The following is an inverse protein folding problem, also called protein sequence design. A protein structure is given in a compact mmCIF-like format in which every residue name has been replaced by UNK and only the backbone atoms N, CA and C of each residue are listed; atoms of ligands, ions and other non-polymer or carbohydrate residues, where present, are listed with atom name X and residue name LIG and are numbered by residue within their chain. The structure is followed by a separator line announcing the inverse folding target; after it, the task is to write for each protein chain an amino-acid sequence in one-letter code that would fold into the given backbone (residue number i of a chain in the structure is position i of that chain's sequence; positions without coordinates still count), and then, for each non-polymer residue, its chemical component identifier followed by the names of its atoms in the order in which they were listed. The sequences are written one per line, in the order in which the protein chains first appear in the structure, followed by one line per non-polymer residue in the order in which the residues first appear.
data_IF_234617729931
#
_entry.id   IF_234617729931
#
_cell.length_a   1.000
_cell.length_b   1.000
_cell.length_c   1.000
_cell.angle_alpha   90.00
_cell.angle_beta   90.00
_cell.angle_gamma   90.00
#
_symmetry.space_group_name_H-M   'P 1'
#
loop_
_entity.id
_entity.type
_entity.pdbx_description
1 polymer ?
#
# COMPACT_ATOMS: atom_id res chain seq x y z
N UNK A 1 -10.57 11.82 21.19
CA UNK A 1 -10.98 10.08 20.79
C UNK A 1 -10.66 9.74 19.45
N UNK A 2 -9.62 10.41 18.61
CA UNK A 2 -9.01 9.79 17.70
C UNK A 2 -7.78 9.36 17.35
N UNK A 3 -6.85 9.51 18.58
CA UNK A 3 -5.41 8.84 18.67
C UNK A 3 -5.24 7.40 18.62
N UNK A 4 -6.53 6.41 18.92
CA UNK A 4 -6.43 5.04 18.51
C UNK A 4 -7.05 5.07 17.36
N UNK A 5 -7.13 5.68 16.34
CA UNK A 5 -7.39 4.93 14.89
C UNK A 5 -6.13 4.73 14.24
N UNK A 6 -5.39 5.58 14.56
CA UNK A 6 -3.85 5.14 14.13
C UNK A 6 -3.23 3.43 14.44
N UNK A 7 -3.26 3.50 15.89
CA UNK A 7 -3.01 1.98 16.18
C UNK A 7 -3.82 0.96 15.73
N UNK A 8 -5.58 1.50 15.73
CA UNK A 8 -5.94 0.25 15.00
C UNK A 8 -5.88 -0.26 13.59
N UNK A 9 -5.64 0.63 12.91
CA UNK A 9 -5.47 0.59 11.16
C UNK A 9 -3.98 0.21 11.04
N UNK A 10 -3.45 0.71 11.85
CA UNK A 10 -1.75 -0.36 12.03
C UNK A 10 -2.06 -1.63 12.57
N UNK A 11 -2.51 -2.09 13.33
CA UNK A 11 -2.92 -3.06 13.98
C UNK A 11 -3.74 -4.13 12.84
N UNK A 12 -4.86 -3.50 11.59
CA UNK A 12 -5.53 -4.44 10.30
C UNK A 12 -4.33 -4.70 9.74
N UNK A 13 -3.66 -4.02 9.24
CA UNK A 13 -2.43 -3.79 8.35
C UNK A 13 -1.46 -4.79 8.63
N UNK A 14 -0.80 -4.85 9.68
CA UNK A 14 -0.40 -5.88 10.25
C UNK A 14 -1.42 -7.34 10.19
N UNK A 15 -2.35 -7.37 10.54
CA UNK A 15 -2.68 -8.49 10.35
C UNK A 15 -3.09 -9.02 8.92
N UNK A 16 -3.43 -8.28 8.08
CA UNK A 16 -3.41 -8.01 7.03
C UNK A 16 -2.36 -9.14 6.43
N UNK A 17 -1.05 -9.01 6.42
CA UNK A 17 0.77 -8.91 6.15
C UNK A 17 0.81 -10.10 6.84
N UNK A 18 0.35 -10.51 7.80
CA UNK A 18 0.70 -11.90 8.76
C UNK A 18 -0.40 -12.97 8.32
N UNK A 19 -1.54 -12.25 7.34
CA UNK A 19 -2.85 -13.62 6.95
C UNK A 19 -1.83 -13.79 5.53
N UNK A 20 -1.60 -12.70 4.88
CA UNK A 20 -0.72 -13.45 4.02
C UNK A 20 -0.13 -14.05 3.95
N UNK A 21 0.75 -14.03 4.54
CA UNK A 21 2.04 -14.89 5.31
C UNK A 21 1.93 -16.62 5.56
N UNK A 22 0.39 -15.90 6.00
CA UNK A 22 -0.01 -17.92 6.88
C UNK A 22 -0.57 -18.34 5.12
N UNK A 23 -1.30 -17.75 4.60
CA UNK A 23 -1.88 -18.42 3.61
C UNK A 23 -0.96 -18.80 1.99
N UNK A 24 0.62 -17.73 2.51
CA UNK A 24 1.68 -18.29 1.02
C UNK A 24 2.65 -19.32 2.24
N UNK A 25 2.21 -19.82 2.90
CA UNK A 25 3.33 -20.85 3.49
C UNK A 25 4.83 -20.20 4.08
N UNK A 26 5.07 -18.86 3.64
CA UNK A 26 6.32 -18.60 3.30
C UNK A 26 6.64 -17.21 4.27
N UNK A 27 7.90 -16.74 5.25
CA UNK A 27 8.09 -16.37 5.39
C UNK A 27 8.63 -15.03 4.62
N UNK A 28 9.26 -15.68 3.27
CA UNK A 28 10.06 -14.56 2.36
C UNK A 28 8.52 -13.84 1.92
N UNK A 29 7.86 -14.01 2.00
CA UNK A 29 6.31 -13.52 1.38
C UNK A 29 6.18 -12.10 2.15
N UNK A 30 6.57 -11.99 3.72
CA UNK A 30 6.21 -11.30 4.47
C UNK A 30 7.67 -10.12 4.76
N UNK A 31 8.62 -10.27 3.92
CA UNK A 31 9.81 -9.23 3.56
C UNK A 31 9.04 -8.49 2.49
N UNK A 32 8.40 -9.23 1.65
CA UNK A 32 8.03 -8.65 0.74
C UNK A 32 6.78 -7.48 0.73
N UNK A 33 6.07 -8.15 1.67
CA UNK A 33 4.57 -7.51 1.80
C UNK A 33 5.36 -6.17 3.41
N UNK A 34 6.23 -6.45 3.88
CA UNK A 34 6.44 -5.28 4.60
C UNK A 34 7.42 -4.20 4.66
N UNK A 35 8.08 -4.63 3.45
CA UNK A 35 8.78 -3.47 2.77
C UNK A 35 7.74 -2.44 1.67
N UNK A 36 6.98 -3.36 0.80
CA UNK A 36 6.01 -2.58 0.37
C UNK A 36 5.11 -1.32 1.58
N UNK A 37 4.75 -2.07 2.74
CA UNK A 37 4.10 -1.65 3.37
C UNK A 37 4.67 -0.06 3.96
N UNK A 38 6.28 -0.54 4.17
CA UNK A 38 6.59 0.75 4.61
C UNK A 38 6.88 1.94 3.08
N UNK A 39 7.24 1.19 2.75
CA UNK A 39 6.97 2.62 1.20
C UNK A 39 6.22 2.83 0.97
N UNK A 40 4.68 2.37 1.46
CA UNK A 40 3.51 3.02 1.11
C UNK A 40 3.51 4.10 2.23
N UNK A 41 3.59 3.75 3.52
CA UNK A 41 3.49 4.67 4.93
C UNK A 41 4.37 6.04 4.63
N UNK A 42 5.91 5.84 4.02
CA UNK A 42 6.50 6.78 3.49
C UNK A 42 6.17 7.67 2.44
N UNK A 43 5.57 7.07 1.47
CA UNK A 43 4.86 8.06 0.56
C UNK A 43 3.40 8.50 0.93
N UNK A 44 2.80 8.63 2.15
CA UNK A 44 1.93 9.14 2.81
C UNK A 44 2.24 10.00 3.36
N UNK A 45 3.49 9.60 4.27
CA UNK A 45 4.21 10.59 4.85
C UNK A 45 5.01 11.83 3.97
N UNK A 46 5.34 11.56 2.57
CA UNK A 46 6.21 12.41 2.10
C UNK A 46 4.55 13.27 1.61
N UNK A 47 3.69 12.97 1.41
CA UNK A 47 2.37 13.97 0.71
C UNK A 47 1.83 14.39 1.93
N UNK A 48 1.19 13.88 3.17
CA UNK A 48 0.98 14.64 4.24
C UNK A 48 2.01 15.55 4.46
N UNK A 49 3.40 15.82 4.28
CA UNK A 49 4.46 17.14 4.43
C UNK A 49 3.86 17.89 3.93
N UNK A 50 4.40 17.52 2.57
CA UNK A 50 3.95 18.00 1.18
C UNK A 50 2.68 19.22 1.19
N UNK A 51 1.79 18.48 1.37
CA UNK A 51 0.80 19.31 1.85
C UNK A 51 0.29 20.35 2.97
N UNK A 52 1.28 20.00 3.78
CA UNK A 52 1.26 20.96 5.52
C UNK A 52 1.76 21.78 4.69
N UNK A 53 3.18 21.45 4.01
CA UNK A 53 3.81 22.46 3.78
C UNK A 53 3.53 23.69 2.85
N UNK A 54 2.38 23.25 1.75
CA UNK A 54 2.09 24.05 0.63
C UNK A 54 0.89 24.92 1.28
N UNK A 55 -0.13 24.47 2.36
CA UNK A 55 -1.08 25.17 2.71
C UNK A 55 -0.66 26.05 3.90
N UNK A 56 -0.85 27.52 3.56
CA UNK A 56 -0.97 28.40 4.44
C UNK A 56 -2.21 28.35 5.18
N UNK A 57 -2.26 28.91 6.64
CA UNK A 57 -3.78 29.47 7.22
C UNK A 57 -3.58 30.96 7.41
N UNK A 58 -4.92 31.37 6.75
CA UNK A 58 -4.74 32.83 7.35
C UNK A 58 -5.31 32.86 8.57
N UNK A 59 -4.31 33.80 9.01
CA UNK A 59 -4.46 34.65 10.76
C UNK A 59 -5.50 35.82 10.99
N UNK A 60 -6.38 36.30 11.66
CA UNK A 60 -6.87 37.05 11.86
C UNK A 60 -6.74 38.26 11.45
N UNK A 61 -5.73 38.78 11.30
CA UNK A 61 -5.41 39.88 9.83
C UNK A 61 -5.15 39.79 8.51
N UNK A 62 -5.26 38.27 8.25
CA UNK A 62 -5.59 38.04 6.53
C UNK A 62 -4.21 38.03 6.18
N UNK A 63 -3.16 37.83 7.16
CA UNK A 63 -2.04 37.17 5.98
C UNK A 63 -1.45 35.55 6.65
N UNK A 64 -0.98 35.72 5.36
CA UNK A 64 -0.78 33.61 5.21
C UNK A 64 -0.01 33.48 5.94
N UNK A 65 -0.05 32.91 7.20
CA UNK A 65 0.84 32.38 8.01
C UNK A 65 1.26 30.62 7.85
N UNK A 66 2.19 30.20 7.97
CA UNK A 66 2.49 28.69 7.61
C UNK A 66 3.03 27.83 9.31
N UNK A 67 2.52 26.48 9.38
CA UNK A 67 2.97 25.96 10.57
C UNK A 67 4.64 25.69 10.95
N UNK A 68 4.95 26.47 11.58
CA UNK A 68 6.38 26.13 12.37
C UNK A 68 6.88 24.92 12.25
N UNK A 69 8.22 25.14 11.38
CA UNK A 69 8.66 23.91 11.00
C UNK A 69 9.04 22.81 12.03
N UNK A 70 9.30 23.22 13.14
CA UNK A 70 9.59 22.05 14.51
C UNK A 70 8.23 21.06 14.40
N UNK A 71 6.79 21.57 14.04
CA UNK A 71 5.43 21.44 14.05
C UNK A 71 4.76 20.31 13.03
N UNK A 72 5.85 20.77 12.04
CA UNK A 72 5.24 19.85 10.64
C UNK A 72 5.33 18.67 10.37
N UNK A 73 6.68 18.20 11.01
CA UNK A 73 6.96 16.89 11.30
C UNK A 73 6.03 16.03 12.11
N UNK A 74 5.36 16.22 13.10
CA UNK A 74 4.14 16.07 13.74
C UNK A 74 3.16 15.89 13.15
N UNK A 75 2.50 16.84 12.55
CA UNK A 75 1.38 17.53 11.72
C UNK A 75 1.30 16.52 10.87
N UNK A 76 2.32 16.73 9.97
CA UNK A 76 2.56 15.21 8.79
C UNK A 76 2.30 13.92 9.00
N UNK A 77 2.83 13.61 10.42
CA UNK A 77 2.56 11.82 11.01
C UNK A 77 1.07 11.76 10.96
N UNK A 78 0.27 12.82 11.90
CA UNK A 78 -0.70 12.31 12.16
C UNK A 78 -1.44 12.45 10.57
N UNK A 79 -1.90 13.58 9.84
CA UNK A 79 -2.20 13.63 8.27
C UNK A 79 -1.63 12.18 7.85
N UNK A 80 -0.80 11.80 7.56
CA UNK A 80 -0.56 10.80 7.14
C UNK A 80 -1.32 9.49 7.37
N UNK A 81 -1.16 9.09 8.96
CA UNK A 81 -1.84 8.59 9.05
C UNK A 81 -3.25 7.98 8.63
N UNK A 82 -3.78 9.56 8.41
CA UNK A 82 -5.02 9.46 7.71
C UNK A 82 -5.05 9.28 6.33
N UNK A 83 -4.18 9.64 5.60
CA UNK A 83 -4.14 9.30 3.90
C UNK A 83 -3.68 7.57 4.10
N UNK A 84 -3.41 7.03 5.41
CA UNK A 84 -2.94 5.83 5.19
C UNK A 84 -3.93 4.99 4.95
N UNK A 85 -4.89 5.21 5.74
CA UNK A 85 -6.20 4.54 5.90
C UNK A 85 -6.84 4.48 4.79
N UNK A 86 -6.78 5.24 3.85
CA UNK A 86 -7.75 4.88 2.30
C UNK A 86 -6.39 4.15 0.96
N UNK A 87 -5.29 4.32 1.76
CA UNK A 87 -4.04 4.39 0.51
C UNK A 87 -3.71 3.03 0.86
N UNK A 88 -3.20 2.21 1.84
CA UNK A 88 -3.03 1.26 2.54
C UNK A 88 -3.64 -0.31 2.36
N UNK A 89 -5.14 -0.45 2.31
CA UNK A 89 -6.19 -0.92 1.98
C UNK A 89 -6.13 -0.97 0.17
N UNK A 90 -6.56 0.04 -0.10
CA UNK A 90 -6.31 0.05 -2.11
C UNK A 90 -5.07 -0.34 -2.57
N UNK A 91 -4.06 0.42 -2.11
CA UNK A 91 -3.02 -0.40 -2.52
C UNK A 91 -2.41 -2.20 -2.44
N UNK A 92 -2.88 -2.68 -1.47
CA UNK A 92 -2.56 -3.81 -1.33
C UNK A 92 -3.76 -4.56 -2.05
N UNK A 93 -5.21 -4.48 -2.22
CA UNK A 93 -5.88 -4.93 -2.82
C UNK A 93 -5.35 -4.55 -4.33
N UNK A 94 -4.63 -3.57 -4.93
CA UNK A 94 -4.46 -3.66 -6.10
C UNK A 94 -3.26 -5.17 -6.13
N UNK A 95 -2.35 -4.71 -5.55
CA UNK A 95 -1.43 -5.27 -5.30
C UNK A 95 -1.73 -6.89 -5.36
N UNK A 96 -2.72 -7.05 -4.87
CA UNK A 96 -3.55 -8.89 -5.20
C UNK A 96 -4.03 -8.74 -6.14
N UNK A 97 -4.19 -7.75 -6.89
CA UNK A 97 -5.28 -8.08 -7.99
C UNK A 97 -4.29 -8.43 -9.23
N UNK A 98 -3.24 -7.66 -9.21
CA UNK A 98 -1.69 -7.55 -10.28
C UNK A 98 -1.04 -9.15 -10.24
N UNK A 99 -1.01 -9.09 -9.10
CA UNK A 99 -0.53 -10.81 -8.51
C UNK A 99 -1.45 -11.80 -9.11
N UNK A 100 -2.87 -11.97 -8.67
CA UNK A 100 -4.04 -13.02 -9.32
C UNK A 100 -3.57 -12.41 -11.14
N UNK A 101 -4.22 -11.55 -11.75
CA UNK A 101 -3.58 -11.21 -12.95
C UNK A 101 -2.45 -11.70 -13.64
N UNK A 102 -1.43 -11.82 -13.29
CA UNK A 102 -0.26 -12.50 -13.53
C UNK A 102 -0.13 -13.91 -13.78
N UNK A 103 -0.52 -14.68 -12.47
CA UNK A 103 -1.02 -15.77 -11.54
C UNK A 103 -1.55 -16.42 -13.16
N UNK A 104 -2.78 -15.57 -14.19
CA UNK A 104 -3.84 -16.40 -14.48
C UNK A 104 -3.37 -16.58 -15.77
N UNK A 105 -2.40 -14.97 -16.59
CA UNK A 105 -1.81 -15.10 -17.56
C UNK A 105 -0.89 -16.47 -17.59
N UNK A 106 0.21 -16.49 -16.52
CA UNK A 106 1.01 -17.59 -16.73
C UNK A 106 0.35 -18.98 -16.73
N UNK A 107 -1.06 -19.38 -16.64
CA UNK A 107 -1.63 -20.72 -16.11
C UNK A 107 -2.02 -20.94 -17.57
N UNK A 108 -2.89 -19.29 -18.62
CA UNK A 108 -3.08 -19.92 -20.01
C UNK A 108 -2.25 -20.01 -20.58
N UNK A 109 -1.14 -19.79 -20.87
CA UNK A 109 0.14 -19.77 -21.36
C UNK A 109 0.62 -20.97 -21.46
N UNK A 110 0.65 -21.66 -20.45
CA UNK A 110 0.98 -22.99 -20.22
C UNK A 110 0.11 -23.78 -20.53
N UNK A 111 -0.99 -24.01 -20.58
CA UNK A 111 -2.05 -24.34 -21.01
C UNK A 111 -2.49 -24.48 -22.71
N UNK A 112 -2.04 -23.59 -23.33
CA UNK A 112 -1.91 -22.93 -24.66
C UNK A 112 -0.65 -23.95 -25.16
N UNK A 113 0.92 -23.74 -25.01
CA UNK A 113 1.24 -25.11 -24.61
C UNK A 113 1.40 -26.48 -24.73
N UNK A 114 0.99 -26.75 -24.02
CA UNK A 114 0.27 -28.30 -23.72
C UNK A 114 -0.49 -28.65 -24.85
N UNK A 115 -1.65 -28.06 -25.05
CA UNK A 115 -2.50 -28.14 -26.04
C UNK A 115 -1.77 -28.11 -27.96
N UNK A 116 -0.99 -27.26 -28.05
CA UNK A 116 0.26 -27.06 -29.31
C UNK A 116 0.82 -28.44 -29.21
N UNK A 117 1.32 -29.49 -28.34
CA UNK A 117 2.24 -30.48 -28.11
C UNK A 117 1.42 -31.66 -28.07
N UNK A 118 0.00 -31.92 -28.04
CA UNK A 118 -0.47 -32.65 -28.16
C UNK A 118 -1.26 -33.22 -29.40
N UNK A 119 -1.26 -31.92 -30.00
CA UNK A 119 -1.78 -31.64 -31.53
C UNK A 119 -0.73 -32.05 -32.23
N UNK A 120 0.43 -32.07 -32.27
CA UNK A 120 1.90 -32.45 -33.02
C UNK A 120 2.16 -33.69 -32.82
N UNK A 121 1.66 -34.74 -31.36
CA UNK A 121 1.42 -35.84 -31.17
C UNK A 121 1.06 -37.35 -31.96
N UNK A 122 -0.33 -36.40 -32.05
CA UNK A 122 -1.54 -37.17 -32.64
C UNK A 122 -1.74 -37.10 -34.65
N UNK A 123 -0.69 -36.12 -34.60
CA UNK A 123 -0.73 -36.33 -36.42
C UNK A 123 0.34 -36.63 -36.67
N UNK A 124 1.40 -37.47 -36.03
CA UNK A 124 2.16 -38.53 -36.33
C UNK A 124 2.04 -40.16 -36.32
#
# INVERSE_FOLDING_TARGET
MMILLFPLFLGLSIIAVVADAVRAGSVRGIRGGLAFFSVCLLLCYVLAFALISLDPYFDDNGAPSFIDLRFRWFWAAELAGWIALLFLPTAFALRAAVKGVRVWLRRTSENEGIAATTEEHIRE
#
